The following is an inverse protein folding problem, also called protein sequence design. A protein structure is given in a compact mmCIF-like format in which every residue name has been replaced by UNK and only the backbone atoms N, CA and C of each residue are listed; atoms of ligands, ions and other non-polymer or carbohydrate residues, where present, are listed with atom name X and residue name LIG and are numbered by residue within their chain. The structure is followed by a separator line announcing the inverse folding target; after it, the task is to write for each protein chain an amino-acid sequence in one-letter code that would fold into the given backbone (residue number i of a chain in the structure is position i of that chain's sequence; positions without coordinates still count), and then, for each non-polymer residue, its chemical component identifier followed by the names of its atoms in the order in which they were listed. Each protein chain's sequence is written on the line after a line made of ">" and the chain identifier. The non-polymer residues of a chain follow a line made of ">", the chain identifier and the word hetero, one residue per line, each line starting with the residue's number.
data_IF_481343097112
#
_entry.id   IF_481343097112
#
_cell.length_a   1.000
_cell.length_b   1.000
_cell.length_c   1.000
_cell.angle_alpha   90.00
_cell.angle_beta   90.00
_cell.angle_gamma   90.00
#
_symmetry.space_group_name_H-M   'P 1'
#
loop_
_entity.id
_entity.type
_entity.pdbx_description
1 polymer ?
#
# COMPACT_ATOMS: atom_id res chain seq x y z
N UNK A 1 13.62 -21.56 -6.51
CA UNK A 1 13.08 -23.24 -6.61
C UNK A 1 11.87 -22.17 -6.00
N UNK A 2 10.56 -22.23 -6.18
CA UNK A 2 8.99 -22.03 -6.41
C UNK A 2 8.62 -22.02 -4.84
N UNK A 3 8.90 -20.70 -3.97
CA UNK A 3 8.14 -20.74 -3.18
C UNK A 3 6.80 -20.96 -3.05
N UNK A 4 6.19 -22.00 -2.03
CA UNK A 4 4.81 -22.27 -1.59
C UNK A 4 4.17 -21.36 -1.31
N UNK A 5 3.90 -20.73 -2.96
CA UNK A 5 2.63 -19.41 -2.98
C UNK A 5 1.28 -20.22 -3.00
N UNK A 6 0.63 -19.85 -1.68
CA UNK A 6 -1.02 -20.63 -1.54
C UNK A 6 -1.85 -19.92 -2.39
N UNK A 7 -1.87 -18.40 -2.69
CA UNK A 7 -2.66 -17.55 -3.78
C UNK A 7 -2.47 -17.56 -5.35
N UNK A 8 -1.15 -17.84 -5.76
CA UNK A 8 -0.84 -18.31 -7.38
C UNK A 8 -1.36 -19.66 -7.70
N UNK A 9 -2.42 -19.39 -8.58
CA UNK A 9 -2.86 -20.58 -9.20
C UNK A 9 -4.52 -21.46 -8.55
N UNK A 10 -4.60 -21.02 -7.50
CA UNK A 10 -5.53 -21.85 -6.70
C UNK A 10 -6.79 -20.94 -6.75
N UNK A 11 -8.08 -21.56 -6.45
CA UNK A 11 -9.34 -20.83 -6.42
C UNK A 11 -9.64 -19.62 -5.15
N UNK A 12 -9.80 -18.79 -5.32
CA UNK A 12 -9.99 -17.57 -4.56
C UNK A 12 -11.02 -17.57 -3.72
N UNK A 13 -11.12 -17.47 -2.33
CA UNK A 13 -11.76 -17.26 -1.23
C UNK A 13 -11.18 -15.74 -1.02
N UNK A 14 -12.15 -15.22 -0.93
CA UNK A 14 -12.55 -13.34 -1.05
C UNK A 14 -12.58 -13.12 0.94
N UNK A 15 -11.89 -12.73 1.41
CA UNK A 15 -12.05 -12.07 3.12
C UNK A 15 -12.16 -10.78 2.90
N UNK A 16 -13.06 -10.74 3.48
CA UNK A 16 -13.46 -8.97 3.79
C UNK A 16 -13.38 -8.94 5.19
N UNK A 17 -12.20 -9.05 5.99
CA UNK A 17 -11.99 -8.52 7.10
C UNK A 17 -10.28 -8.18 6.89
N UNK A 18 -10.14 -7.25 7.68
CA UNK A 18 -8.53 -7.27 7.49
C UNK A 18 -7.48 -8.52 8.20
N UNK A 19 -6.54 -8.79 6.92
CA UNK A 19 -6.48 -10.27 6.78
C UNK A 19 -4.83 -10.13 6.11
N UNK A 20 -3.86 -9.77 6.83
CA UNK A 20 -2.37 -9.55 6.78
C UNK A 20 -1.87 -10.51 6.10
N UNK A 21 -2.17 -11.69 6.83
CA UNK A 21 -1.68 -13.35 6.59
C UNK A 21 -1.70 -13.40 5.05
N UNK A 22 -2.71 -12.85 4.14
CA UNK A 22 -2.87 -14.02 2.77
C UNK A 22 -1.58 -12.97 2.02
N UNK A 23 -0.75 -11.74 2.58
CA UNK A 23 -0.02 -11.32 1.99
C UNK A 23 1.60 -11.94 1.48
N UNK A 24 1.69 -12.36 0.55
CA UNK A 24 3.15 -13.05 -0.24
C UNK A 24 3.86 -12.24 -0.39
N UNK A 25 5.11 -12.88 -0.51
CA UNK A 25 6.26 -12.00 -1.80
C UNK A 25 6.92 -13.40 -2.41
N UNK A 26 7.46 -13.17 -3.72
CA UNK A 26 7.95 -13.22 -4.60
C UNK A 26 9.75 -13.19 -4.45
N UNK A 27 10.37 -13.86 -4.74
CA UNK A 27 12.06 -13.55 -4.53
C UNK A 27 12.57 -12.65 -6.00
N UNK A 28 12.99 -11.36 -5.57
CA UNK A 28 13.88 -10.11 -6.53
C UNK A 28 15.13 -10.87 -7.43
N UNK A 29 14.63 -11.08 -8.80
CA UNK A 29 15.94 -11.84 -9.20
C UNK A 29 17.16 -10.29 -9.63
N UNK A 30 16.42 -9.29 -9.71
CA UNK A 30 17.15 -8.05 -9.96
C UNK A 30 17.23 -7.26 -8.99
N UNK A 31 17.80 -7.89 -7.85
CA UNK A 31 17.99 -7.08 -6.64
C UNK A 31 19.36 -6.01 -6.63
N UNK A 32 20.48 -6.66 -7.43
CA UNK A 32 21.51 -6.07 -7.66
C UNK A 32 21.28 -4.18 -8.25
N UNK A 33 20.23 -4.39 -8.87
CA UNK A 33 19.90 -2.68 -8.98
C UNK A 33 18.88 -1.94 -8.67
N UNK A 34 18.79 -0.71 -8.47
CA UNK A 34 17.76 0.18 -8.13
C UNK A 34 16.49 0.26 -9.30
N UNK A 35 15.34 0.08 -8.86
CA UNK A 35 14.06 0.11 -10.00
C UNK A 35 13.04 0.19 -8.97
N UNK A 36 11.72 0.91 -9.91
CA UNK A 36 10.94 1.29 -9.28
C UNK A 36 9.48 0.61 -9.37
N UNK A 37 9.17 -0.16 -8.45
CA UNK A 37 7.49 -0.88 -8.53
C UNK A 37 6.74 -0.01 -8.31
N UNK A 38 5.46 0.57 -9.36
CA UNK A 38 4.40 1.34 -8.98
C UNK A 38 3.39 -0.08 -9.08
N UNK A 39 2.24 0.22 -8.16
CA UNK A 39 1.33 -0.34 -8.29
C UNK A 39 -0.29 0.20 -7.42
N UNK A 40 -1.16 0.29 -8.37
CA UNK A 40 -2.21 1.16 -8.35
C UNK A 40 -3.58 0.31 -8.09
N UNK A 41 -4.01 0.18 -7.41
CA UNK A 41 -5.46 -0.46 -7.07
C UNK A 41 -6.60 1.42 -6.77
N UNK A 42 -7.37 0.97 -7.85
CA UNK A 42 -8.86 1.73 -7.97
C UNK A 42 -10.21 1.62 -7.61
N UNK A 43 -9.97 0.08 -7.13
CA UNK A 43 -11.03 -0.51 -6.26
C UNK A 43 -11.19 -0.40 -4.64
N UNK A 44 -10.42 -0.12 -4.08
CA UNK A 44 -10.15 0.00 -2.72
C UNK A 44 -11.54 0.60 -2.14
N UNK A 45 -11.75 -0.11 -1.17
CA UNK A 45 -12.83 0.56 0.07
C UNK A 45 -12.54 -0.35 1.01
N UNK A 46 -13.44 0.36 2.35
CA UNK A 46 -12.97 0.68 3.54
C UNK A 46 -14.67 0.93 4.28
N UNK A 47 -14.84 0.67 5.59
CA UNK A 47 -15.97 1.49 6.12
C UNK A 47 -15.10 2.22 7.26
N UNK A 48 -16.31 3.57 7.60
CA UNK A 48 -15.69 4.50 8.28
C UNK A 48 -16.37 3.28 10.01
N UNK A 49 -15.26 3.61 10.57
CA UNK A 49 -15.19 3.17 12.17
C UNK A 49 -16.92 3.61 13.03
N UNK A 50 -17.09 4.75 12.63
CA UNK A 50 -18.05 5.14 13.60
C UNK A 50 -19.54 5.01 12.70
N UNK A 51 -19.90 5.21 11.88
CA UNK A 51 -20.83 5.60 10.84
C UNK A 51 -21.11 3.73 9.62
N UNK A 52 -20.04 3.21 9.83
CA UNK A 52 -19.66 2.18 8.53
C UNK A 52 -20.26 2.57 7.35
N UNK A 53 -20.91 3.48 7.23
CA UNK A 53 -20.62 3.86 5.96
C UNK A 53 -19.07 3.94 4.85
N UNK A 54 -19.26 2.99 3.91
CA UNK A 54 -18.41 2.44 2.87
C UNK A 54 -17.89 3.73 2.40
N UNK A 55 -16.32 4.00 2.72
CA UNK A 55 -15.19 4.57 1.63
C UNK A 55 -14.69 3.85 0.53
N UNK A 56 -14.60 4.86 -0.31
CA UNK A 56 -13.52 4.38 -1.53
C UNK A 56 -12.31 4.71 -1.58
N UNK A 57 -11.48 4.07 -2.36
CA UNK A 57 -10.26 5.02 -2.74
C UNK A 57 -9.18 4.95 -3.75
N UNK A 58 -8.40 5.14 -4.68
CA UNK A 58 -7.30 4.89 -5.06
C UNK A 58 -5.88 4.72 -3.72
N UNK A 59 -5.72 3.38 -3.86
CA UNK A 59 -4.19 3.42 -3.25
C UNK A 59 -3.45 3.01 -4.11
N UNK A 60 -2.14 3.98 -4.30
CA UNK A 60 -1.13 4.25 -5.19
C UNK A 60 0.51 3.29 -3.71
N UNK A 61 0.73 2.32 -4.37
CA UNK A 61 1.88 2.02 -3.45
C UNK A 61 3.09 1.95 -4.41
N UNK A 62 4.00 2.38 -4.16
CA UNK A 62 5.61 2.68 -4.64
C UNK A 62 6.39 2.11 -4.47
N UNK A 63 7.27 1.48 -4.28
CA UNK A 63 8.24 0.73 -4.18
C UNK A 63 9.74 0.72 -4.84
N UNK A 64 11.03 0.43 -3.99
CA UNK A 64 12.25 -0.07 -4.42
C UNK A 64 12.48 -1.23 -4.05
N UNK A 65 12.26 -2.07 -4.42
CA UNK A 65 12.33 -3.77 -4.06
C UNK A 65 13.81 -3.78 -3.30
N UNK A 66 14.31 -4.71 -2.39
CA UNK A 66 15.81 -5.30 -1.99
C UNK A 66 15.49 -7.04 -2.74
N UNK A 67 15.39 -7.60 -1.83
CA UNK A 67 15.09 -9.05 -2.34
C UNK A 67 14.32 -9.83 -2.35
N UNK A 68 12.87 -9.07 -2.07
CA UNK A 68 11.74 -9.56 -2.46
C UNK A 68 10.73 -8.43 -3.05
N UNK A 69 9.69 -9.46 -3.74
CA UNK A 69 9.03 -8.57 -4.45
C UNK A 69 7.29 -8.52 -3.86
N UNK A 70 6.39 -7.77 -3.79
CA UNK A 70 5.38 -8.27 -3.52
C UNK A 70 4.39 -9.36 -4.64
N UNK A 71 3.68 -10.54 -4.34
CA UNK A 71 3.28 -11.38 -5.59
C UNK A 71 1.79 -10.45 -5.40
N UNK A 72 1.70 -10.20 -6.83
CA UNK A 72 0.21 -8.96 -7.04
C UNK A 72 -1.09 -9.95 -6.86
N UNK A 73 -1.12 -10.89 -6.69
CA UNK A 73 -2.90 -11.77 -6.29
C UNK A 73 -2.86 -11.52 -5.06
N UNK A 74 -2.12 -11.84 -3.97
CA UNK A 74 -1.84 -12.00 -2.54
C UNK A 74 -2.49 -10.38 -2.18
N UNK A 75 -1.76 -9.19 -2.66
CA UNK A 75 -1.76 -7.82 -2.73
C UNK A 75 -3.18 -7.93 -2.73
N UNK A 76 -3.88 -7.95 -3.81
CA UNK A 76 -5.11 -7.87 -4.73
C UNK A 76 -6.42 -8.22 -2.95
N UNK A 77 -6.18 -9.57 -2.85
CA UNK A 77 -6.55 -10.29 -1.65
C UNK A 77 -6.64 -9.37 -0.42
N UNK A 78 -5.72 -9.27 0.11
CA UNK A 78 -4.87 -7.72 0.82
C UNK A 78 -6.01 -6.55 1.08
N UNK A 79 -5.64 -6.32 0.15
CA UNK A 79 -6.38 -4.56 -0.23
C UNK A 79 -8.19 -5.19 -0.38
N UNK A 80 -8.45 -5.75 -0.66
CA UNK A 80 -9.66 -6.56 -0.94
C UNK A 80 -10.36 -7.09 0.75
N UNK A 81 -9.53 -7.28 1.42
CA UNK A 81 -9.60 -7.61 3.16
C UNK A 81 -10.29 -6.87 3.82
N UNK A 82 -9.97 -5.42 3.32
CA UNK A 82 -10.95 -4.12 4.29
C UNK A 82 -11.91 -3.78 3.66
N UNK A 83 -12.52 -4.79 2.97
CA UNK A 83 -13.67 -4.47 2.50
C UNK A 83 -14.97 -4.09 3.86
N UNK A 84 -15.00 -4.38 4.83
CA UNK A 84 -15.84 -4.39 5.54
C UNK A 84 -14.85 -3.93 6.92
N UNK A 85 -13.74 -3.62 6.90
CA UNK A 85 -12.65 -3.32 8.22
C UNK A 85 -13.56 -1.60 8.55
N UNK A 86 -13.69 -1.55 9.83
CA UNK A 86 -14.25 -0.37 10.33
C UNK A 86 -12.62 0.78 10.42
N UNK A 87 -12.20 1.36 10.05
CA UNK A 87 -10.68 2.26 10.53
C UNK A 87 -10.83 3.65 9.44
N UNK A 88 -9.83 4.72 10.00
CA UNK A 88 -10.17 5.89 9.43
C UNK A 88 -8.76 5.78 8.20
N UNK A 89 -9.09 6.91 7.31
CA UNK A 89 -8.47 6.67 6.24
C UNK A 89 -6.96 7.10 6.42
N UNK A 90 -6.25 7.91 7.07
CA UNK A 90 -5.10 7.71 7.72
C UNK A 90 -4.24 6.53 8.31
N UNK A 91 -5.17 5.89 9.10
CA UNK A 91 -4.63 4.20 9.63
C UNK A 91 -4.70 3.38 8.64
N UNK A 92 -5.39 3.43 7.58
CA UNK A 92 -5.76 2.45 6.03
C UNK A 92 -3.79 2.82 5.09
N UNK A 93 -3.64 3.96 5.29
CA UNK A 93 -2.39 4.23 4.35
C UNK A 93 -1.14 3.85 5.26
N UNK A 94 -1.54 3.72 6.53
CA UNK A 94 -0.19 3.55 7.51
C UNK A 94 0.56 2.51 7.92
N UNK A 95 -1.37 1.29 7.68
CA UNK A 95 -1.49 0.05 8.15
C UNK A 95 -0.96 -0.37 6.69
N UNK A 96 -1.13 -0.57 5.45
CA UNK A 96 -0.66 -0.94 4.04
C UNK A 96 0.81 -0.85 4.01
N UNK A 97 1.31 0.58 4.22
CA UNK A 97 2.89 0.80 4.43
C UNK A 97 3.62 -0.42 5.39
N UNK A 98 2.93 0.09 6.54
CA UNK A 98 4.08 -1.21 7.31
C UNK A 98 3.87 -2.59 7.12
N UNK A 99 2.59 -2.79 6.65
CA UNK A 99 2.47 -4.76 6.63
C UNK A 99 3.46 -4.92 4.79
N UNK A 100 3.33 -3.67 4.24
CA UNK A 100 4.08 -4.47 3.10
C UNK A 100 6.07 -3.43 3.68
N UNK A 101 6.21 -3.07 4.72
CA UNK A 101 7.33 -2.88 4.99
C UNK A 101 7.98 -4.53 5.43
N UNK A 102 7.16 -4.95 6.58
CA UNK A 102 7.32 -5.85 7.28
C UNK A 102 7.54 -6.94 6.47
N UNK A 103 7.09 -7.52 5.64
CA UNK A 103 7.19 -8.31 4.28
C UNK A 103 8.08 -8.45 3.50
N UNK A 104 8.14 -7.31 2.86
CA UNK A 104 9.10 -7.14 1.76
C UNK A 104 10.61 -6.60 2.08
N UNK A 105 10.78 -5.82 3.49
CA UNK A 105 12.33 -5.37 3.46
C UNK A 105 12.55 -4.57 2.44
N UNK A 106 11.82 -3.17 2.03
CA UNK A 106 12.28 -2.81 0.86
C UNK A 106 13.20 -1.75 1.03
N UNK A 107 13.57 -1.06 0.28
CA UNK A 107 15.11 -0.01 0.23
C UNK A 107 14.44 1.33 0.49
N UNK A 108 13.10 1.61 -0.53
CA UNK A 108 12.19 2.24 -0.52
C UNK A 108 10.93 2.22 -0.54
N UNK A 109 10.01 2.51 0.20
CA UNK A 109 8.50 2.40 -0.07
C UNK A 109 7.50 3.83 0.37
N UNK A 110 6.92 3.99 -0.70
CA UNK A 110 5.66 5.62 -0.27
C UNK A 110 4.39 4.61 -0.65
N UNK A 111 3.63 4.86 0.54
CA UNK A 111 2.30 5.09 0.16
C UNK A 111 1.15 6.02 -0.31
N UNK A 112 -0.12 5.96 -0.71
CA UNK A 112 -0.76 6.91 -1.55
C UNK A 112 -2.05 6.52 -0.94
N UNK A 113 -3.12 7.27 -0.57
CA UNK A 113 -4.85 7.33 -0.15
C UNK A 113 -5.41 8.25 -1.34
N UNK A 114 -6.11 7.99 -2.49
CA UNK A 114 -6.71 9.07 -2.87
C UNK A 114 -7.99 8.76 -2.39
N UNK A 115 -8.67 9.39 -1.42
CA UNK A 115 -9.87 8.68 -0.92
C UNK A 115 -11.26 9.90 -1.53
N UNK A 116 -12.53 9.46 -1.62
CA UNK A 116 -13.43 9.91 -2.70
C UNK A 116 -13.88 11.71 -1.60
N UNK A 117 -14.27 12.22 -2.21
CA UNK A 117 -14.90 13.11 -1.70
C UNK A 117 -16.44 12.75 -0.19
N UNK A 118 -15.97 13.15 0.34
CA UNK A 118 -17.04 13.18 1.65
C UNK A 118 -17.49 14.59 2.26
N UNK A 119 -18.44 15.32 2.55
CA UNK A 119 -18.94 16.39 3.10
C UNK A 119 -18.26 17.65 2.33
N UNK A 120 -17.51 17.88 1.07
CA UNK A 120 -16.64 18.83 0.47
C UNK A 120 -15.22 18.58 1.07
N UNK A 121 -14.99 17.60 1.52
CA UNK A 121 -12.98 17.35 2.48
C UNK A 121 -12.87 16.20 1.49
N UNK A 122 -11.64 16.26 0.80
CA UNK A 122 -10.86 15.01 0.44
C UNK A 122 -9.81 14.77 1.11
N UNK A 123 -9.52 13.61 1.36
CA UNK A 123 -8.55 13.32 2.50
C UNK A 123 -7.44 12.30 1.59
N UNK A 124 -5.70 12.51 1.44
CA UNK A 124 -5.57 12.59 0.85
C UNK A 124 -3.89 12.19 1.49
N UNK A 125 -4.16 10.82 2.81
CA UNK A 125 -2.62 11.27 3.37
C UNK A 125 -1.18 10.21 2.53
N UNK A 126 -0.67 10.30 2.98
CA UNK A 126 0.61 10.00 2.26
C UNK A 126 1.82 9.52 3.87
N UNK A 127 2.43 8.60 3.01
CA UNK A 127 3.66 7.73 4.36
C UNK A 127 4.77 7.40 3.68
N UNK A 128 6.07 6.83 3.83
CA UNK A 128 6.85 6.86 3.08
C UNK A 128 8.50 6.33 4.18
N UNK A 129 8.91 5.78 3.66
CA UNK A 129 10.03 4.95 4.44
C UNK A 129 10.92 4.73 3.54
N UNK A 130 12.66 5.39 3.71
CA UNK A 130 13.43 4.56 3.04
C UNK A 130 15.00 4.21 4.25
N UNK A 131 15.31 3.20 3.90
CA UNK A 131 16.47 2.78 4.31
C UNK A 131 18.06 3.07 4.05
N UNK A 132 19.18 2.97 4.76
CA UNK A 132 20.54 3.14 4.27
C UNK A 132 20.28 4.58 3.01
N UNK A 133 20.77 4.89 2.08
CA UNK A 133 20.74 5.30 1.33
C UNK A 133 19.93 6.03 0.33
N UNK A 134 18.73 5.56 1.23
CA UNK A 134 17.48 5.78 0.62
C UNK A 134 16.74 6.47 1.38
N UNK A 135 16.96 7.28 2.45
CA UNK A 135 16.46 8.10 3.45
C UNK A 135 16.44 9.19 3.12
N UNK A 136 17.47 9.58 2.58
CA UNK A 136 17.16 11.12 1.92
C UNK A 136 16.36 11.28 0.43
N UNK A 137 16.39 10.16 -0.09
CA UNK A 137 15.19 9.97 -0.52
C UNK A 137 13.59 10.23 -0.04
N UNK A 138 13.30 9.65 0.77
CA UNK A 138 12.44 9.88 1.30
C UNK A 138 12.07 11.19 2.22
N UNK A 139 12.95 11.66 2.89
CA UNK A 139 12.78 12.80 3.10
C UNK A 139 12.52 14.09 2.21
N UNK A 140 13.10 13.62 0.57
CA UNK A 140 12.73 14.44 -0.65
C UNK A 140 11.89 14.36 -0.63
N UNK A 141 11.03 13.07 -0.98
CA UNK A 141 9.51 12.77 -1.15
C UNK A 141 8.62 13.82 -0.16
N UNK A 142 8.69 12.90 0.63
CA UNK A 142 7.75 14.26 2.00
C UNK A 142 7.50 15.72 1.48
N UNK A 143 9.02 16.12 1.52
CA UNK A 143 8.72 17.50 1.70
C UNK A 143 8.55 18.33 -0.13
N UNK A 144 8.44 17.78 -1.04
CA UNK A 144 7.97 17.67 -2.34
C UNK A 144 6.41 17.42 -2.58
N UNK A 145 5.85 16.64 -1.57
CA UNK A 145 4.84 16.24 -1.47
C UNK A 145 3.83 17.81 -0.69
N UNK A 146 4.83 17.82 0.50
CA UNK A 146 3.91 18.94 0.94
C UNK A 146 4.08 20.32 -0.13
N UNK A 147 5.18 20.53 -0.49
CA UNK A 147 5.37 21.88 -1.50
C UNK A 147 4.25 21.72 -2.78
N UNK A 148 3.38 20.65 -3.03
CA UNK A 148 2.77 20.77 -4.56
C UNK A 148 1.43 20.85 -3.58
N UNK A 149 1.00 20.62 -2.33
CA UNK A 149 -0.49 21.22 -1.85
C UNK A 149 -0.64 22.24 -1.50
N UNK A 150 0.46 23.58 -1.45
CA UNK A 150 1.24 24.75 -1.22
C UNK A 150 0.75 25.30 -2.39
N UNK A 151 1.47 24.78 -3.37
CA UNK A 151 1.07 25.66 -4.99
C UNK A 151 -0.24 25.57 -5.47
N UNK A 152 -1.39 24.50 -5.08
CA UNK A 152 -2.69 24.48 -6.02
C UNK A 152 -3.65 24.98 -5.16
N UNK A 153 -3.45 26.01 -4.21
CA UNK A 153 -4.66 26.94 -3.54
C UNK A 153 -3.98 28.46 -4.41
#
# INVERSE_FOLDING_TARGET
>A
MSNNLKSLGNETNYVYNYTPEVLEAIDNKNFERDYFVSLVCDEFTCVCPITHQPDFATIIINYIPDKKLVESKSLKLYLTSFRNFGTFHEDVINTVANDLTKLLEPRYIEVTGDFSVRGGISIKPYVNFGSGKFEELARQRLESHFQHFQRSR
#
